data_IF_396496216591
#
_entry.id   IF_396496216591
#
_cell.length_a   1.000
_cell.length_b   1.000
_cell.length_c   1.000
_cell.angle_alpha   90.00
_cell.angle_beta   90.00
_cell.angle_gamma   90.00
#
_symmetry.space_group_name_H-M   'P 1'
#
loop_
_entity.id
_entity.type
_entity.pdbx_description
1 polymer ?
#
# COMPACT_ATOMS: atom_id res chain seq x y z
N UNK A 1 1.93 -28.79 -32.09
CA UNK A 1 1.94 -28.22 -30.36
C UNK A 1 1.75 -27.24 -29.64
N UNK A 2 1.49 -26.94 -28.33
CA UNK A 2 0.36 -25.87 -27.67
C UNK A 2 1.21 -24.46 -27.55
N UNK A 3 2.76 -24.30 -27.99
CA UNK A 3 3.09 -22.88 -28.43
C UNK A 3 2.83 -22.30 -29.40
N UNK A 4 2.56 -23.14 -30.84
CA UNK A 4 1.72 -21.91 -31.72
C UNK A 4 0.41 -21.72 -31.53
N UNK A 5 -0.13 -21.97 -30.32
CA UNK A 5 -1.46 -20.97 -29.94
C UNK A 5 -1.45 -19.70 -28.96
N UNK A 6 -0.01 -19.71 -28.92
CA UNK A 6 0.31 -18.63 -27.87
C UNK A 6 0.98 -17.46 -29.06
N UNK A 7 0.64 -16.33 -29.12
CA UNK A 7 0.58 -15.27 -29.81
C UNK A 7 0.82 -14.00 -29.06
N UNK A 8 0.81 -13.91 -27.78
CA UNK A 8 1.51 -12.75 -27.23
C UNK A 8 2.55 -12.79 -27.33
N UNK A 9 3.28 -11.74 -27.52
CA UNK A 9 5.18 -11.54 -27.38
C UNK A 9 5.63 -10.77 -25.71
N UNK A 10 5.16 -10.75 -25.03
CA UNK A 10 4.94 -9.89 -23.70
C UNK A 10 5.22 -11.02 -22.77
N UNK A 11 6.51 -10.60 -21.97
CA UNK A 11 6.88 -11.06 -20.51
C UNK A 11 5.84 -10.61 -19.57
N UNK A 12 5.08 -11.03 -18.94
CA UNK A 12 4.32 -10.64 -17.63
C UNK A 12 2.82 -10.37 -17.82
N UNK A 13 1.94 -10.44 -16.67
CA UNK A 13 0.53 -9.88 -16.71
C UNK A 13 0.21 -8.16 -16.85
N UNK A 14 -0.26 -7.83 -17.81
CA UNK A 14 -0.67 -6.64 -18.13
C UNK A 14 -2.06 -6.03 -17.36
N UNK A 15 -2.36 -7.02 -16.43
CA UNK A 15 -3.36 -7.04 -15.55
C UNK A 15 -2.94 -5.50 -14.28
N UNK A 16 -1.84 -5.84 -14.17
CA UNK A 16 -1.18 -4.78 -12.99
C UNK A 16 -1.43 -3.24 -13.16
N UNK A 17 -1.39 -3.48 -14.64
CA UNK A 17 -1.67 -1.70 -15.43
C UNK A 17 -3.12 -1.13 -15.23
N UNK A 18 -3.90 -1.99 -15.08
CA UNK A 18 -5.83 -1.51 -14.95
C UNK A 18 -6.24 -1.53 -14.01
N UNK A 19 -5.67 -1.60 -13.25
CA UNK A 19 -6.16 -1.20 -11.87
C UNK A 19 -5.72 0.10 -10.56
N UNK A 20 -6.81 0.63 -10.28
CA UNK A 20 -6.23 1.64 -9.44
C UNK A 20 -5.51 1.13 -7.98
N UNK A 21 -4.90 1.90 -7.44
CA UNK A 21 -4.06 1.39 -6.26
C UNK A 21 -5.42 1.58 -5.10
N UNK A 22 -5.83 0.21 -4.33
CA UNK A 22 -6.52 -0.18 -3.58
C UNK A 22 -5.59 -0.73 -2.01
N UNK A 23 -5.22 -0.06 -1.41
CA UNK A 23 -3.83 -0.14 -0.07
C UNK A 23 -5.09 -0.67 0.83
N UNK A 24 -5.30 -2.07 0.93
CA UNK A 24 -6.16 -2.66 2.48
C UNK A 24 -5.86 -1.74 3.78
N UNK A 25 -7.01 -1.04 4.53
CA UNK A 25 -6.78 0.10 5.49
C UNK A 25 -6.16 -0.72 6.66
N UNK A 26 -6.43 -1.84 6.88
CA UNK A 26 -5.61 -2.40 7.65
C UNK A 26 -4.19 -3.05 7.68
N UNK A 27 -3.99 -3.80 6.34
CA UNK A 27 -2.65 -4.49 6.52
C UNK A 27 -1.90 -4.02 5.58
N UNK A 28 -2.19 -2.86 4.65
CA UNK A 28 -1.62 -2.05 3.47
C UNK A 28 -0.94 -3.46 2.44
N UNK A 29 -2.21 -4.51 2.39
CA UNK A 29 -1.71 -4.83 1.14
C UNK A 29 -2.34 -4.58 -0.08
N UNK A 30 -2.12 -4.95 -1.17
CA UNK A 30 -2.92 -4.81 -2.88
C UNK A 30 -3.99 -5.38 -2.61
N UNK A 31 -5.33 -4.84 -2.72
CA UNK A 31 -6.22 -5.60 -3.03
C UNK A 31 -6.27 -6.25 -4.38
N UNK A 32 -6.11 -7.42 -4.58
CA UNK A 32 -5.82 -7.89 -5.92
C UNK A 32 -6.93 -8.28 -6.89
N UNK A 33 -8.17 -8.88 -5.92
CA UNK A 33 -9.35 -8.84 -6.23
C UNK A 33 -10.50 -8.04 -7.20
N UNK A 34 -10.16 -7.84 -8.18
CA UNK A 34 -10.41 -6.92 -8.97
C UNK A 34 -11.51 -7.52 -10.15
N UNK A 35 -13.02 -7.05 -10.23
CA UNK A 35 -13.74 -7.35 -11.20
C UNK A 35 -13.52 -6.88 -12.53
N UNK A 36 -13.57 -7.03 -14.00
CA UNK A 36 -13.39 -6.34 -14.62
C UNK A 36 -15.31 -6.23 -15.62
N UNK A 37 -15.37 -5.02 -15.05
CA UNK A 37 -17.11 -5.11 -15.12
C UNK A 37 -17.69 -4.58 -16.55
N UNK A 38 -17.05 -4.26 -17.61
CA UNK A 38 -17.14 -4.10 -18.93
C UNK A 38 -16.16 -5.11 -19.87
N UNK A 39 -16.10 -5.60 -20.94
CA UNK A 39 -15.41 -6.37 -21.87
C UNK A 39 -16.04 -6.20 -23.18
N UNK A 40 -15.16 -5.79 -24.02
CA UNK A 40 -15.65 -5.76 -25.59
C UNK A 40 -14.57 -6.23 -26.69
N UNK A 41 -15.08 -6.70 -27.64
CA UNK A 41 -14.38 -6.60 -28.49
C UNK A 41 -13.36 -5.18 -29.12
N UNK A 42 -11.72 -5.26 -29.42
CA UNK A 42 -10.83 -4.22 -29.52
C UNK A 42 -11.45 -3.47 -31.54
N UNK A 43 -11.63 -2.44 -31.08
CA UNK A 43 -12.11 -1.71 -32.31
C UNK A 43 -10.71 -1.06 -33.14
N UNK A 44 -11.33 -0.63 -34.04
CA UNK A 44 -10.50 -0.50 -35.40
C UNK A 44 -9.20 0.73 -34.92
N UNK A 45 -8.05 0.80 -34.59
CA UNK A 45 -6.73 1.43 -34.17
C UNK A 45 -6.46 1.32 -32.60
N UNK A 46 -7.40 0.15 -31.98
CA UNK A 46 -6.66 -0.25 -30.89
C UNK A 46 -6.05 -1.62 -30.66
N UNK A 47 -4.87 -1.47 -30.67
CA UNK A 47 -3.55 -2.45 -30.44
C UNK A 47 -3.24 -3.12 -29.24
N UNK A 48 -2.75 -4.25 -29.22
CA UNK A 48 -2.50 -5.00 -27.81
C UNK A 48 -1.28 -4.31 -27.08
N UNK A 49 -1.62 -4.17 -26.20
CA UNK A 49 -0.49 -3.57 -25.22
C UNK A 49 -1.00 -2.33 -24.68
N UNK A 50 -2.23 -1.66 -25.44
CA UNK A 50 -2.88 -0.32 -25.15
C UNK A 50 -3.40 -0.30 -23.67
N UNK A 51 -2.85 0.64 -23.02
CA UNK A 51 -3.28 0.83 -21.64
C UNK A 51 -3.88 1.99 -21.42
N UNK A 52 -5.10 2.34 -21.15
CA UNK A 52 -5.33 3.72 -20.38
C UNK A 52 -5.75 4.27 -19.18
N UNK A 53 -5.03 5.17 -18.32
CA UNK A 53 -5.40 5.12 -17.09
C UNK A 53 -6.03 6.36 -16.54
N UNK A 54 -7.06 7.08 -15.71
CA UNK A 54 -7.02 8.51 -15.06
C UNK A 54 -6.01 8.40 -13.93
N UNK A 55 -5.20 9.11 -13.88
CA UNK A 55 -4.15 9.19 -13.08
C UNK A 55 -4.64 9.91 -12.21
N UNK A 56 -5.87 11.24 -11.91
CA UNK A 56 -6.28 12.07 -11.23
C UNK A 56 -7.55 11.32 -10.77
N UNK A 57 -8.47 10.35 -10.97
CA UNK A 57 -9.38 9.53 -10.45
C UNK A 57 -8.65 7.96 -9.86
N UNK A 58 -7.38 7.62 -10.68
CA UNK A 58 -6.63 6.87 -9.17
C UNK A 58 -6.21 7.45 -7.92
N UNK A 59 -5.79 8.79 -7.67
CA UNK A 59 -5.37 9.47 -6.98
C UNK A 59 -6.63 10.03 -6.18
N UNK A 60 -7.85 10.13 -6.12
CA UNK A 60 -9.08 10.41 -6.03
C UNK A 60 -9.43 9.03 -4.79
N UNK A 61 -9.41 8.05 -5.51
CA UNK A 61 -9.91 6.59 -4.89
C UNK A 61 -8.28 6.44 -4.11
N UNK A 62 -7.03 6.58 -4.15
CA UNK A 62 -6.45 5.79 -3.09
C UNK A 62 -6.70 7.12 -2.07
N UNK A 63 -6.63 8.00 -2.11
CA UNK A 63 -7.04 8.70 -1.03
C UNK A 63 -8.24 8.72 0.04
N UNK A 64 -9.25 8.01 -0.53
CA UNK A 64 -10.54 7.33 -0.46
C UNK A 64 -10.17 6.26 0.55
N UNK A 65 -9.41 4.95 0.08
CA UNK A 65 -9.19 4.13 1.13
C UNK A 65 -7.71 4.67 1.91
N UNK A 66 -7.12 5.60 1.83
CA UNK A 66 -5.96 5.84 2.84
C UNK A 66 -7.02 6.84 3.85
N UNK A 67 -8.13 7.22 3.56
CA UNK A 67 -9.22 8.41 4.56
C UNK A 67 -9.28 7.16 5.73
N UNK A 68 -9.77 6.22 5.20
CA UNK A 68 -9.76 4.54 6.25
C UNK A 68 -9.14 3.95 6.69
N UNK A 69 -7.81 4.63 7.12
CA UNK A 69 -6.52 3.69 7.67
C UNK A 69 -7.06 4.53 9.19
N UNK A 70 -5.70 3.40 9.64
CA UNK A 70 -5.67 3.86 11.44
C UNK A 70 -4.32 4.22 11.90
N UNK A 71 -4.33 5.41 12.59
CA UNK A 71 -2.76 5.92 12.39
C UNK A 71 -2.17 5.02 13.44
N UNK A 72 -1.51 4.77 13.51
CA UNK A 72 -0.04 4.12 14.30
C UNK A 72 0.18 5.06 15.34
N UNK A 73 0.32 6.77 15.44
CA UNK A 73 0.77 7.58 15.91
C UNK A 73 -0.66 7.39 17.40
N UNK A 74 -1.32 6.86 17.02
CA UNK A 74 -3.04 6.73 18.09
C UNK A 74 -3.07 5.65 18.13
N UNK A 75 -3.23 4.45 17.92
CA UNK A 75 -3.73 3.03 17.75
C UNK A 75 -2.59 2.27 17.71
N UNK A 76 -1.48 2.39 17.95
CA UNK A 76 -0.41 1.41 18.22
C UNK A 76 -0.39 1.17 19.82
N UNK A 77 -0.61 -0.34 20.01
CA UNK A 77 -0.37 -0.74 21.15
C UNK A 77 1.39 -0.99 22.07
N UNK A 78 2.09 -0.57 21.32
CA UNK A 78 3.24 -0.40 21.87
C UNK A 78 4.43 0.78 21.12
N UNK A 79 2.85 1.91 20.84
CA UNK A 79 4.05 3.06 19.75
C UNK A 79 4.83 2.82 18.85
N UNK A 80 4.95 1.35 18.32
CA UNK A 80 5.76 1.31 16.58
C UNK A 80 4.68 1.50 15.39
N UNK A 81 5.26 1.65 14.30
CA UNK A 81 4.70 1.78 13.40
C UNK A 81 4.00 0.86 12.72
N UNK A 82 4.03 -0.33 13.06
CA UNK A 82 3.68 -1.76 12.94
C UNK A 82 4.55 -2.93 13.73
N UNK A 83 3.85 -3.84 13.54
CA UNK A 83 4.40 -5.20 14.28
C UNK A 83 5.64 -5.67 14.36
N UNK A 84 6.23 -5.90 15.02
CA UNK A 84 7.11 -6.62 14.99
C UNK A 84 7.62 -8.21 14.73
N UNK A 85 6.52 -8.59 14.75
CA UNK A 85 6.04 -10.30 14.35
C UNK A 85 5.82 -10.81 13.07
N UNK A 86 5.49 -9.55 12.18
CA UNK A 86 5.13 -9.67 11.03
C UNK A 86 5.99 -10.04 9.86
N UNK A 87 6.48 -11.43 9.21
CA UNK A 87 6.84 -11.70 9.03
C UNK A 87 7.45 -10.92 7.39
N UNK A 88 8.47 -10.37 7.00
CA UNK A 88 9.09 -10.00 5.42
C UNK A 88 10.01 -10.11 4.98
N UNK A 89 10.35 -10.33 3.66
CA UNK A 89 11.35 -10.32 3.59
C UNK A 89 12.38 -8.95 3.64
N UNK A 90 13.60 -9.34 3.74
CA UNK A 90 14.36 -8.05 4.69
C UNK A 90 13.74 -7.97 6.20
N UNK A 91 14.21 -8.00 6.62
CA UNK A 91 13.30 -8.24 8.47
C UNK A 91 14.29 -6.88 9.00
N UNK A 92 13.12 -5.44 8.93
CA UNK A 92 13.72 -4.27 9.02
C UNK A 92 14.40 -4.38 10.61
N UNK A 93 15.92 -3.67 10.92
CA UNK A 93 16.51 -3.27 12.10
C UNK A 93 15.01 -2.98 13.17
N UNK A 94 15.32 -2.52 14.53
CA UNK A 94 14.02 -2.08 15.18
C UNK A 94 14.51 -0.75 15.18
N UNK A 95 15.45 -0.07 15.03
CA UNK A 95 15.16 1.36 15.00
C UNK A 95 14.23 1.57 13.86
N UNK A 96 14.13 1.06 12.60
CA UNK A 96 13.03 1.44 11.65
C UNK A 96 11.41 1.21 11.99
N UNK A 97 11.38 0.46 13.09
CA UNK A 97 9.43 0.48 13.81
C UNK A 97 9.50 1.98 14.95
N UNK A 98 10.23 2.78 14.79
CA UNK A 98 9.91 3.70 16.14
C UNK A 98 8.87 5.21 14.83
N UNK A 99 8.28 5.48 15.44
CA UNK A 99 7.41 6.56 14.89
C UNK A 99 8.32 7.61 15.23
N UNK A 100 8.25 8.64 14.38
CA UNK A 100 8.66 9.84 13.70
C UNK A 100 8.05 10.61 15.12
N UNK A 101 9.31 11.84 15.20
CA UNK A 101 8.90 12.44 16.63
C UNK A 101 7.94 13.69 15.77
N UNK A 102 7.88 14.24 14.51
CA UNK A 102 6.91 14.63 13.83
C UNK A 102 6.25 14.12 13.40
N UNK A 103 4.97 13.32 13.50
CA UNK A 103 4.38 12.59 12.44
C UNK A 103 3.63 13.57 11.53
N UNK A 104 4.24 13.20 10.22
CA UNK A 104 3.55 14.08 8.64
C UNK A 104 1.94 14.26 9.05
N UNK A 105 1.78 15.50 8.81
CA UNK A 105 -0.01 15.98 8.89
C UNK A 105 -0.28 15.88 10.04
N UNK A 106 0.30 16.10 10.98
CA UNK A 106 -0.12 16.35 12.22
C UNK A 106 0.51 17.91 12.68
N UNK A 107 0.03 18.74 13.12
CA UNK A 107 0.08 20.06 14.00
C UNK A 107 0.97 19.58 15.46
N UNK A 108 2.26 19.28 16.03
CA UNK A 108 3.14 19.82 17.47
C UNK A 108 2.22 19.15 18.13
N UNK A 109 1.61 17.97 18.23
CA UNK A 109 1.36 16.89 19.58
C UNK A 109 2.50 16.01 19.07
N UNK A 110 3.43 16.28 19.99
CA UNK A 110 5.00 15.78 20.01
C UNK A 110 4.06 14.45 20.89
N UNK A 111 4.85 13.00 20.10
CA UNK A 111 4.68 11.69 20.92
C UNK A 111 5.65 11.86 22.17
N UNK A 112 5.22 11.71 23.28
CA UNK A 112 5.94 11.93 24.02
C UNK A 112 6.10 10.48 24.24
N UNK A 113 7.46 10.32 24.21
CA UNK A 113 8.24 8.91 24.41
C UNK A 113 8.53 8.62 25.50
N UNK A 114 7.91 6.90 26.19
CA UNK A 114 7.47 7.12 27.52
C UNK A 114 9.17 7.28 28.38
N UNK A 115 8.80 8.16 29.41
CA UNK A 115 9.94 8.69 30.47
C UNK A 115 10.23 6.79 31.26
N UNK A 116 11.41 6.83 30.82
CA UNK A 116 12.22 5.79 31.52
C UNK A 116 11.75 6.32 32.99
N UNK A 117 11.38 6.12 34.19
CA UNK A 117 11.60 6.74 35.14
C UNK A 117 12.55 5.55 35.73
N UNK A 118 13.62 6.05 35.55
CA UNK A 118 15.21 5.93 36.93
C UNK A 118 14.93 5.85 38.19
N UNK A 119 13.64 5.42 38.77
CA UNK A 119 14.14 6.08 39.93
C UNK A 119 15.31 5.93 40.88
N UNK A 120 16.73 6.67 40.36
CA UNK A 120 17.38 7.12 41.51
C UNK A 120 16.45 7.15 43.01
N UNK A 121 17.02 6.62 43.98
CA UNK A 121 16.94 6.54 45.54
C UNK A 121 17.08 5.02 45.88
N UNK A 122 18.80 5.06 46.59
CA UNK A 122 19.28 4.23 47.60
C UNK A 122 18.65 2.57 47.60
#
# INVERSE_FOLDING_TARGET
PDTSRIWWKDVGVHQNLTHAVHPDPISGAHCWLQKAVNVRKAGPGEHHGDVWVDVNRSMVVYQEWKAMTRSAVDHSPDGTRRPAWLKRPLHPTAAAYRLPTHPFGRNGKSVTQGETVLTEND
#
